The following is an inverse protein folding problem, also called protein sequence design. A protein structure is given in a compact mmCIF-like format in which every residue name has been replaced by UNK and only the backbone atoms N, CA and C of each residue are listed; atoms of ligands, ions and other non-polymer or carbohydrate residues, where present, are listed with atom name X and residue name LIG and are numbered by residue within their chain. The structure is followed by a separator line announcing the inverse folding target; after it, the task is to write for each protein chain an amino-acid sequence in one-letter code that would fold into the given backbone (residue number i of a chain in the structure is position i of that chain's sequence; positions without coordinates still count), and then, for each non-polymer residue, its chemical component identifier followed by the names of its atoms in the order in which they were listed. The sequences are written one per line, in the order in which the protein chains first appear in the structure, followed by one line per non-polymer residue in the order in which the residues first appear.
data_IF_592506424903
#
_entry.id   IF_592506424903
#
_cell.length_a   1.000
_cell.length_b   1.000
_cell.length_c   1.000
_cell.angle_alpha   90.00
_cell.angle_beta   90.00
_cell.angle_gamma   90.00
#
_symmetry.space_group_name_H-M   'P 1'
#
loop_
_entity.id
_entity.type
_entity.pdbx_description
1 polymer ?
#
# COMPACT_ATOMS: atom_id res chain seq x y z
N UNK A 1 -38.76 -42.89 -5.36
CA UNK A 1 -38.59 -42.92 -6.81
C UNK A 1 -37.71 -41.94 -7.17
N UNK A 2 -37.85 -42.28 -8.57
CA UNK A 2 -36.56 -41.77 -8.99
C UNK A 2 -36.51 -40.37 -9.62
N UNK A 3 -37.54 -39.87 -9.16
CA UNK A 3 -37.47 -38.28 -9.53
C UNK A 3 -37.62 -37.82 -8.69
N UNK A 4 -38.00 -37.87 -6.95
CA UNK A 4 -37.03 -37.67 -5.78
C UNK A 4 -35.51 -37.25 -5.80
N UNK A 5 -34.99 -38.21 -6.17
CA UNK A 5 -33.49 -38.32 -5.55
C UNK A 5 -32.54 -37.53 -6.80
N UNK A 6 -33.28 -37.29 -8.17
CA UNK A 6 -32.61 -37.08 -8.61
C UNK A 6 -32.80 -34.84 -8.34
N UNK A 7 -33.99 -34.74 -7.41
CA UNK A 7 -34.02 -33.75 -7.30
C UNK A 7 -33.48 -32.97 -5.94
N UNK A 8 -33.24 -34.02 -5.08
CA UNK A 8 -31.95 -33.63 -4.20
C UNK A 8 -30.75 -33.31 -4.71
N UNK A 9 -30.10 -34.50 -5.69
CA UNK A 9 -28.85 -33.99 -6.38
C UNK A 9 -28.58 -32.76 -6.99
N UNK A 10 -29.45 -32.13 -7.47
CA UNK A 10 -29.94 -30.76 -8.56
C UNK A 10 -29.79 -29.59 -6.94
N UNK A 11 -30.56 -29.85 -5.91
CA UNK A 11 -30.35 -29.23 -4.87
C UNK A 11 -28.85 -29.03 -4.00
N UNK A 12 -28.33 -30.61 -3.82
CA UNK A 12 -27.31 -30.19 -3.54
C UNK A 12 -25.91 -29.59 -4.18
N UNK A 13 -26.08 -29.88 -5.67
CA UNK A 13 -25.43 -29.01 -6.50
C UNK A 13 -25.21 -27.56 -6.88
N UNK A 14 -26.79 -27.28 -6.14
CA UNK A 14 -26.62 -25.77 -6.14
C UNK A 14 -26.04 -25.06 -4.95
N UNK A 15 -26.87 -25.88 -3.99
CA UNK A 15 -26.22 -25.01 -2.58
C UNK A 15 -24.88 -24.79 -2.56
N UNK A 16 -23.70 -26.51 -3.42
CA UNK A 16 -22.12 -26.00 -3.09
C UNK A 16 -21.84 -25.29 -4.55
N UNK A 17 -22.68 -24.83 -5.47
CA UNK A 17 -22.31 -23.83 -6.24
C UNK A 17 -22.61 -22.23 -5.80
N UNK A 18 -23.47 -22.39 -4.70
CA UNK A 18 -24.14 -21.60 -4.09
C UNK A 18 -22.66 -20.92 -3.02
N UNK A 19 -22.34 -21.77 -2.23
CA UNK A 19 -20.84 -21.68 -1.32
C UNK A 19 -19.80 -21.41 -1.94
N UNK A 20 -19.54 -21.86 -3.56
CA UNK A 20 -18.45 -21.37 -4.35
C UNK A 20 -18.08 -20.17 -4.50
N UNK A 21 -19.25 -19.97 -5.01
CA UNK A 21 -19.38 -18.40 -6.08
C UNK A 21 -19.30 -17.04 -4.40
N UNK A 22 -20.15 -17.65 -3.39
CA UNK A 22 -20.09 -16.69 -2.63
C UNK A 22 -18.77 -16.80 -1.63
N UNK A 23 -17.90 -17.47 -1.64
CA UNK A 23 -16.31 -17.71 -1.49
C UNK A 23 -15.69 -16.98 -2.07
N UNK A 24 -15.90 -17.07 -3.65
CA UNK A 24 -15.44 -16.42 -4.63
C UNK A 24 -15.12 -14.79 -4.67
N UNK A 25 -16.69 -14.59 -4.62
CA UNK A 25 -17.40 -13.08 -4.14
C UNK A 25 -16.44 -12.31 -3.12
N UNK A 26 -16.38 -12.95 -1.89
CA UNK A 26 -15.93 -12.10 -0.59
C UNK A 26 -14.23 -12.51 -0.85
N UNK A 27 -14.15 -12.74 -0.95
CA UNK A 27 -12.20 -13.40 -1.58
C UNK A 27 -11.82 -12.40 -2.55
N UNK A 28 -12.76 -12.17 -3.94
CA UNK A 28 -12.56 -10.97 -4.86
C UNK A 28 -12.45 -9.62 -4.42
N UNK A 29 -13.42 -9.68 -3.54
CA UNK A 29 -14.14 -8.04 -2.85
C UNK A 29 -12.97 -7.84 -1.66
N UNK A 30 -12.04 -8.79 -0.97
CA UNK A 30 -11.01 -8.35 -0.50
C UNK A 30 -9.09 -8.20 -0.68
N UNK A 31 -9.39 -9.12 -1.91
CA UNK A 31 -8.45 -9.02 -2.73
C UNK A 31 -8.42 -10.18 -3.91
N UNK A 32 -8.34 -9.40 -5.22
CA UNK A 32 -8.66 -9.96 -6.57
C UNK A 32 -7.43 -10.93 -6.83
N UNK A 33 -6.06 -10.82 -6.29
CA UNK A 33 -5.12 -11.93 -6.02
C UNK A 33 -5.77 -13.21 -5.54
N UNK A 34 -6.56 -13.11 -4.43
CA UNK A 34 -6.82 -14.18 -3.74
C UNK A 34 -7.36 -15.62 -4.73
N UNK A 35 -8.09 -15.27 -5.63
CA UNK A 35 -8.82 -15.79 -6.55
C UNK A 35 -8.45 -16.42 -8.02
N UNK A 36 -6.91 -15.72 -8.05
CA UNK A 36 -6.61 -15.11 -9.72
C UNK A 36 -5.28 -16.68 -9.31
N UNK A 37 -5.67 -18.23 -9.39
CA UNK A 37 -5.22 -19.32 -9.75
C UNK A 37 -4.81 -19.81 -10.89
N UNK A 38 -3.57 -19.16 -11.24
CA UNK A 38 -2.87 -19.68 -12.74
C UNK A 38 -2.13 -20.97 -12.28
N UNK A 39 -3.19 -21.85 -12.62
CA UNK A 39 -3.03 -23.58 -12.43
C UNK A 39 -2.52 -23.70 -13.67
N UNK A 40 -0.61 -23.50 -13.76
CA UNK A 40 -0.01 -23.71 -15.12
C UNK A 40 0.33 -25.35 -14.90
N UNK A 41 -0.60 -26.25 -14.89
CA UNK A 41 -0.54 -27.47 -15.53
C UNK A 41 0.66 -27.95 -16.40
N UNK A 42 1.55 -28.87 -16.32
CA UNK A 42 2.48 -29.08 -17.60
C UNK A 42 1.53 -29.99 -18.36
N UNK A 43 1.67 -29.82 -19.46
CA UNK A 43 0.72 -30.85 -20.19
C UNK A 43 1.63 -32.03 -20.29
N UNK A 44 0.81 -33.18 -20.06
CA UNK A 44 1.24 -34.28 -20.24
C UNK A 44 0.81 -35.14 -21.48
N UNK A 45 1.98 -34.98 -22.39
CA UNK A 45 1.93 -36.04 -23.27
C UNK A 45 1.41 -34.90 -24.82
N UNK A 46 1.99 -33.89 -25.18
CA UNK A 46 1.78 -33.41 -27.07
C UNK A 46 3.60 -33.42 -27.37
N UNK A 47 3.71 -34.45 -27.74
CA UNK A 47 4.62 -34.78 -29.52
C UNK A 47 3.31 -33.62 -30.49
N UNK A 48 4.24 -32.36 -30.54
CA UNK A 48 3.57 -31.63 -31.57
C UNK A 48 4.70 -31.70 -32.75
N UNK A 49 4.69 -32.15 -33.76
CA UNK A 49 6.00 -31.79 -35.11
C UNK A 49 5.41 -30.60 -35.88
N UNK A 50 6.88 -29.86 -36.49
CA UNK A 50 6.89 -28.53 -36.70
C UNK A 50 5.78 -27.91 -38.27
N UNK A 51 5.49 -27.36 -38.35
CA UNK A 51 5.32 -26.32 -39.10
C UNK A 51 5.23 -24.85 -39.65
N UNK A 52 6.62 -24.26 -40.19
CA UNK A 52 6.58 -22.99 -40.14
C UNK A 52 6.51 -21.42 -40.31
N UNK A 53 6.62 -20.49 -39.49
CA UNK A 53 6.64 -19.47 -39.86
C UNK A 53 7.87 -18.79 -39.69
N UNK A 54 8.59 -17.91 -40.69
CA UNK A 54 10.01 -17.38 -39.99
C UNK A 54 9.98 -16.89 -38.83
N UNK A 55 10.85 -17.35 -38.15
CA UNK A 55 10.48 -17.25 -36.52
C UNK A 55 11.42 -15.40 -36.33
N UNK A 56 11.13 -14.63 -34.98
CA UNK A 56 11.57 -14.28 -34.18
C UNK A 56 12.13 -15.19 -33.34
N UNK A 57 13.21 -15.25 -33.58
CA UNK A 57 14.43 -15.48 -32.61
C UNK A 57 13.95 -15.64 -31.21
N UNK A 58 13.22 -16.41 -30.39
CA UNK A 58 12.98 -16.38 -29.12
C UNK A 58 14.18 -15.95 -28.11
N UNK A 59 14.13 -14.58 -27.84
CA UNK A 59 14.91 -13.96 -26.78
C UNK A 59 15.99 -15.34 -25.80
N UNK A 60 17.09 -16.13 -26.27
CA UNK A 60 17.57 -16.74 -25.70
C UNK A 60 18.16 -16.89 -24.28
N UNK A 61 17.77 -15.49 -24.04
CA UNK A 61 18.16 -14.92 -22.64
C UNK A 61 17.23 -15.28 -20.86
N UNK A 62 18.08 -15.30 -19.97
CA UNK A 62 17.27 -15.15 -18.91
C UNK A 62 16.39 -14.00 -18.81
N UNK A 63 15.48 -13.71 -17.90
CA UNK A 63 15.08 -12.32 -17.74
C UNK A 63 15.99 -11.32 -17.25
N UNK A 64 16.28 -10.64 -18.54
CA UNK A 64 17.34 -9.03 -17.63
C UNK A 64 17.37 -8.57 -16.39
N UNK A 65 15.72 -8.58 -15.85
CA UNK A 65 15.17 -7.87 -14.57
C UNK A 65 15.50 -8.57 -13.44
N UNK A 66 16.17 -8.18 -12.75
CA UNK A 66 16.77 -9.80 -11.20
C UNK A 66 15.07 -9.97 -10.20
N UNK A 67 14.98 -10.84 -9.65
CA UNK A 67 14.08 -10.69 -8.80
C UNK A 67 13.87 -9.80 -7.57
N UNK A 68 12.84 -9.37 -7.05
CA UNK A 68 12.74 -8.84 -5.77
C UNK A 68 13.93 -9.53 -4.38
N UNK A 69 14.38 -8.55 -4.02
CA UNK A 69 15.34 -8.67 -2.58
C UNK A 69 14.39 -9.17 -1.69
N UNK A 70 14.74 -10.40 -1.34
CA UNK A 70 13.56 -11.40 -0.16
C UNK A 70 14.02 -9.84 1.57
N UNK A 71 12.48 -9.79 1.48
CA UNK A 71 12.72 -8.89 3.17
C UNK A 71 13.54 -9.64 4.29
N UNK A 72 14.37 -9.19 4.98
CA UNK A 72 14.97 -9.63 6.07
C UNK A 72 14.39 -9.27 7.83
N UNK A 73 14.12 -7.48 7.06
CA UNK A 73 13.84 -7.64 8.78
C UNK A 73 12.27 -7.95 9.40
N UNK A 74 12.33 -8.18 10.59
CA UNK A 74 11.09 -8.98 11.08
C UNK A 74 9.69 -8.14 11.37
N UNK A 75 10.00 -6.82 11.51
CA UNK A 75 9.39 -5.19 11.36
C UNK A 75 8.77 -4.88 10.30
N UNK A 76 9.77 -4.95 9.07
CA UNK A 76 9.10 -4.92 7.74
C UNK A 76 8.60 -6.06 7.37
N UNK A 77 9.09 -7.39 7.67
CA UNK A 77 7.87 -8.62 7.19
C UNK A 77 6.28 -8.52 7.91
N UNK A 78 6.48 -8.11 9.34
CA UNK A 78 5.43 -7.57 9.71
C UNK A 78 4.69 -6.62 8.92
N UNK A 79 4.97 -5.40 8.85
CA UNK A 79 4.28 -4.09 7.40
C UNK A 79 4.31 -4.84 6.75
N UNK A 80 4.71 -5.71 5.72
CA UNK A 80 4.38 -6.43 4.35
C UNK A 80 3.54 -7.28 4.75
N UNK A 81 3.24 -7.75 5.82
CA UNK A 81 1.92 -9.20 5.85
C UNK A 81 0.74 -7.54 6.08
N UNK A 82 0.73 -7.01 6.44
CA UNK A 82 -0.59 -6.00 6.58
C UNK A 82 -0.57 -5.39 8.16
N UNK A 83 0.67 -5.31 8.81
CA UNK A 83 0.93 -5.33 10.16
C UNK A 83 0.15 -3.65 9.91
N UNK A 84 0.03 -3.05 11.38
CA UNK A 84 -0.74 -1.82 11.71
C UNK A 84 0.74 -0.56 11.27
N UNK A 85 -0.10 0.26 11.16
CA UNK A 85 0.70 1.72 11.22
C UNK A 85 2.34 1.47 12.32
N UNK A 86 3.39 1.29 12.04
CA UNK A 86 4.30 1.04 13.29
C UNK A 86 4.73 2.90 13.87
N UNK A 87 4.40 2.60 14.99
CA UNK A 87 4.99 4.06 15.76
C UNK A 87 6.64 3.85 16.39
N UNK A 88 7.25 2.53 16.58
CA UNK A 88 8.28 2.88 16.85
C UNK A 88 9.44 2.44 15.97
N UNK A 89 10.86 2.97 16.65
CA UNK A 89 12.02 2.49 15.62
C UNK A 89 13.16 2.09 16.99
N UNK A 90 14.03 1.50 15.97
CA UNK A 90 15.27 0.38 17.37
C UNK A 90 16.05 1.99 17.02
N UNK A 91 16.11 2.69 16.53
CA UNK A 91 17.00 4.38 16.50
C UNK A 91 16.33 4.66 17.35
N UNK A 92 17.24 4.93 18.43
CA UNK A 92 15.96 6.25 19.84
C UNK A 92 15.99 7.68 19.11
N UNK A 93 17.11 7.95 17.98
CA UNK A 93 16.23 9.51 17.52
C UNK A 93 15.44 9.72 16.59
N UNK A 94 15.00 8.57 16.13
CA UNK A 94 14.19 8.58 15.18
C UNK A 94 12.96 7.96 15.79
N UNK A 95 12.64 6.88 17.28
CA UNK A 95 12.00 6.67 18.13
C UNK A 95 10.87 7.92 19.18
N UNK A 96 12.23 8.93 18.75
CA UNK A 96 11.61 10.26 19.95
C UNK A 96 10.76 10.95 19.03
N UNK A 97 11.39 10.97 17.38
CA UNK A 97 10.31 11.57 16.51
C UNK A 97 9.18 11.05 16.58
N UNK A 98 8.64 9.97 16.77
CA UNK A 98 7.61 9.27 16.17
C UNK A 98 7.01 9.00 18.04
N UNK A 99 7.22 9.30 18.81
CA UNK A 99 6.76 9.38 20.09
C UNK A 99 5.84 10.94 20.00
N UNK A 100 7.00 11.85 19.82
CA UNK A 100 6.13 12.97 19.07
C UNK A 100 5.14 13.17 18.43
N UNK A 101 5.39 12.58 17.05
CA UNK A 101 4.37 12.67 15.78
C UNK A 101 2.93 11.97 16.29
N UNK A 102 3.00 10.76 17.25
CA UNK A 102 2.21 9.84 17.19
C UNK A 102 0.94 10.96 18.61
N UNK A 103 2.01 11.70 19.39
CA UNK A 103 1.18 12.82 20.47
C UNK A 103 0.76 13.87 19.64
N UNK A 104 1.13 14.54 18.66
CA UNK A 104 0.69 15.48 17.64
C UNK A 104 -0.62 15.18 16.90
N UNK A 105 -0.48 13.79 15.99
CA UNK A 105 -1.76 13.50 15.82
C UNK A 105 -2.95 13.16 17.11
N UNK A 106 -2.47 12.69 17.96
CA UNK A 106 -3.84 12.70 18.79
C UNK A 106 -4.59 13.80 19.38
N UNK A 107 -3.66 14.80 19.16
CA UNK A 107 -4.14 16.27 19.47
C UNK A 107 -4.58 16.71 18.04
N UNK A 108 -4.53 16.67 16.92
CA UNK A 108 -5.39 16.42 15.55
C UNK A 108 -6.65 15.81 16.32
N UNK A 109 -6.61 14.69 15.95
CA UNK A 109 -7.89 14.02 16.07
C UNK A 109 -9.12 14.38 17.18
N UNK A 110 -8.49 14.33 17.96
CA UNK A 110 -9.16 15.28 19.57
C UNK A 110 -9.89 16.82 19.23
N UNK A 111 -8.81 17.40 18.57
CA UNK A 111 -9.50 18.84 18.80
C UNK A 111 -10.08 19.13 17.15
N UNK A 112 -10.34 18.09 16.20
CA UNK A 112 -10.96 17.72 15.06
C UNK A 112 -12.75 16.99 15.78
N UNK A 113 -12.50 16.44 16.53
CA UNK A 113 -13.95 15.38 17.11
C UNK A 113 -14.38 16.82 18.18
N UNK A 114 -13.66 17.74 18.84
CA UNK A 114 -14.39 18.56 19.16
C UNK A 114 -14.69 19.97 19.02
N UNK A 115 -14.46 20.34 17.85
CA UNK A 115 -15.35 21.36 16.72
C UNK A 115 -16.04 21.19 16.36
N UNK A 116 -16.80 22.20 15.55
CA UNK A 116 -17.74 21.80 14.75
C UNK A 116 -17.81 21.28 13.49
N UNK A 117 -17.17 20.62 13.45
CA UNK A 117 -16.77 19.46 12.45
C UNK A 117 -17.59 17.93 12.42
N UNK A 118 -18.49 17.98 13.44
CA UNK A 118 -19.30 17.22 13.92
C UNK A 118 -19.00 15.80 13.96
N UNK A 119 -19.81 15.00 15.16
CA UNK A 119 -19.94 13.46 14.79
C UNK A 119 -19.60 13.06 12.87
N UNK A 120 -18.44 12.75 13.05
CA UNK A 120 -18.32 12.05 11.42
C UNK A 120 -17.16 12.24 11.46
N UNK A 121 -16.03 12.93 11.58
CA UNK A 121 -14.97 12.76 11.39
C UNK A 121 -13.88 11.86 12.03
N UNK A 122 -13.32 11.01 11.00
CA UNK A 122 -12.54 10.45 11.27
C UNK A 122 -11.27 10.30 10.69
N UNK A 123 -10.18 10.61 10.82
CA UNK A 123 -8.70 10.22 11.24
C UNK A 123 -8.35 8.24 11.06
N UNK A 124 -7.81 8.21 9.69
CA UNK A 124 -7.39 6.91 9.58
C UNK A 124 -5.60 7.22 9.37
N UNK A 125 -4.64 6.77 10.28
CA UNK A 125 -3.44 6.58 9.50
C UNK A 125 -2.83 5.70 8.62
N UNK A 126 -2.73 5.45 7.27
CA UNK A 126 -2.14 4.95 6.19
C UNK A 126 -1.02 4.78 6.54
N UNK A 127 0.40 5.33 7.16
CA UNK A 127 1.46 5.19 7.47
C UNK A 127 2.17 6.00 8.20
N UNK A 128 3.20 5.63 9.20
CA UNK A 128 4.05 6.63 9.60
C UNK A 128 5.86 5.98 9.68
N UNK A 129 6.10 5.13 10.60
CA UNK A 129 7.22 4.83 10.53
C UNK A 129 7.70 4.08 8.89
N UNK A 130 8.77 4.20 8.30
CA UNK A 130 8.50 3.21 7.30
C UNK A 130 10.23 2.52 7.23
N UNK A 131 10.65 1.70 8.07
CA UNK A 131 11.90 1.57 8.15
C UNK A 131 12.79 1.82 6.59
N UNK A 132 13.71 1.73 6.64
CA UNK A 132 14.76 1.90 5.32
C UNK A 132 15.07 0.35 4.36
N UNK A 133 14.89 -0.56 5.01
CA UNK A 133 14.48 -2.01 4.21
C UNK A 133 13.38 -1.90 3.25
N UNK A 134 12.16 -1.40 4.36
CA UNK A 134 10.49 -0.83 3.77
C UNK A 134 10.78 -0.35 2.45
N UNK A 135 11.00 1.04 2.62
CA UNK A 135 11.34 2.31 1.72
C UNK A 135 12.40 1.61 0.25
N UNK A 136 13.91 0.67 0.65
CA UNK A 136 13.97 0.23 -0.02
C UNK A 136 13.11 -0.69 -1.33
N UNK A 137 12.32 -1.91 -0.46
CA UNK A 137 11.41 -2.90 -1.42
C UNK A 137 10.21 -1.88 -2.30
N UNK A 138 9.70 -0.55 -1.54
CA UNK A 138 8.99 -0.28 -2.18
C UNK A 138 9.56 0.54 -3.36
N UNK A 139 10.77 1.06 -3.35
CA UNK A 139 11.37 1.86 -4.76
C UNK A 139 12.08 0.27 -5.70
N UNK A 140 12.45 -0.72 -5.36
CA UNK A 140 12.90 -1.57 -5.95
C UNK A 140 11.58 -1.96 -6.80
N UNK A 141 10.27 -2.50 -6.05
CA UNK A 141 9.02 -2.99 -7.15
C UNK A 141 8.76 -1.63 -8.26
N UNK A 142 9.17 -0.36 -7.68
CA UNK A 142 8.83 0.87 -8.80
C UNK A 142 9.92 0.77 -9.52
N UNK A 143 11.00 0.66 -9.53
CA UNK A 143 11.90 0.62 -9.97
C UNK A 143 12.07 -0.38 -11.33
N UNK A 144 11.57 -1.72 -10.28
CA UNK A 144 11.92 -2.80 -11.50
C UNK A 144 10.39 -2.79 -12.85
N UNK A 145 9.48 -2.47 -12.10
CA UNK A 145 8.09 -2.26 -12.84
C UNK A 145 7.99 -1.03 -13.99
N UNK A 146 8.48 0.19 -13.47
CA UNK A 146 8.03 1.56 -14.40
C UNK A 146 9.52 1.89 -15.00
N UNK A 147 10.98 2.08 -14.39
CA UNK A 147 11.96 2.11 -15.10
C UNK A 147 13.05 1.03 -15.75
N UNK A 148 12.80 -0.13 -14.91
CA UNK A 148 13.60 -1.36 -15.99
C UNK A 148 12.29 -2.05 -17.18
N UNK A 149 11.02 -1.44 -17.15
CA UNK A 149 9.80 -1.55 -18.18
C UNK A 149 9.42 -3.14 -17.98
N UNK A 150 9.19 -3.73 -17.05
CA UNK A 150 8.81 -5.11 -16.37
C UNK A 150 7.82 -4.75 -17.17
N UNK A 151 6.64 -3.79 -16.88
CA UNK A 151 4.66 -3.39 -17.15
C UNK A 151 4.53 -3.79 -18.41
N UNK A 152 5.88 -3.18 -19.23
CA UNK A 152 5.22 -3.34 -21.04
C UNK A 152 6.45 -4.11 -21.25
N UNK A 153 7.24 -5.10 -20.46
CA UNK A 153 7.72 -6.22 -21.33
C UNK A 153 6.51 -7.26 -21.96
N UNK A 154 7.07 -7.73 -23.00
CA UNK A 154 6.68 -8.72 -24.34
C UNK A 154 7.63 -10.30 -23.58
N UNK A 155 8.92 -9.87 -23.20
CA UNK A 155 9.72 -11.10 -23.05
C UNK A 155 9.22 -12.46 -22.18
N UNK A 156 9.26 -13.26 -22.83
CA UNK A 156 8.18 -14.42 -22.54
C UNK A 156 8.74 -14.93 -21.52
N UNK A 157 10.46 -14.86 -21.38
CA UNK A 157 11.13 -14.73 -20.13
C UNK A 157 11.44 -14.21 -18.76
N UNK A 158 10.78 -13.29 -19.03
CA UNK A 158 9.97 -12.23 -17.66
C UNK A 158 8.90 -12.60 -17.16
N UNK A 159 7.82 -13.44 -18.42
CA UNK A 159 6.38 -13.40 -17.30
C UNK A 159 6.12 -13.34 -15.97
N UNK A 160 6.72 -14.43 -15.26
CA UNK A 160 6.69 -15.27 -14.08
C UNK A 160 7.11 -13.71 -13.34
N UNK A 161 8.03 -13.23 -13.18
CA UNK A 161 8.75 -11.94 -12.56
C UNK A 161 7.48 -10.59 -12.68
N UNK A 162 7.12 -10.59 -13.87
CA UNK A 162 6.44 -9.24 -14.80
C UNK A 162 4.79 -9.61 -13.41
N UNK A 163 4.43 -10.81 -13.31
CA UNK A 163 3.23 -11.38 -12.56
C UNK A 163 3.84 -11.02 -11.25
N UNK A 164 4.81 -11.46 -10.52
CA UNK A 164 5.10 -11.25 -9.52
C UNK A 164 5.45 -9.80 -8.71
N UNK A 165 6.23 -8.98 -9.53
CA UNK A 165 6.65 -7.47 -9.56
C UNK A 165 5.26 -6.85 -9.68
N UNK A 166 4.42 -6.84 -10.29
CA UNK A 166 2.91 -6.49 -10.71
C UNK A 166 2.54 -6.69 -9.15
N UNK A 167 1.75 -7.91 -9.28
CA UNK A 167 1.06 -8.16 -7.61
C UNK A 167 1.69 -7.17 -6.68
N UNK A 168 3.18 -7.28 -6.63
CA UNK A 168 3.68 -6.38 -4.90
C UNK A 168 3.25 -4.81 -5.44
N UNK A 169 3.72 -4.22 -7.02
CA UNK A 169 3.55 -2.78 -7.12
C UNK A 169 1.61 -2.66 -7.18
N UNK A 170 0.44 -3.20 -7.25
CA UNK A 170 -0.60 -3.29 -7.12
C UNK A 170 -0.89 -3.35 -5.66
N UNK A 171 0.22 -4.13 -4.63
CA UNK A 171 -0.71 -4.82 -3.50
C UNK A 171 -0.64 -2.89 -2.86
N UNK A 172 0.40 -2.55 -2.75
CA UNK A 172 0.97 -1.50 -2.11
C UNK A 172 0.68 -0.02 -3.23
N UNK A 173 -0.21 -0.14 -4.33
CA UNK A 173 -0.98 0.98 -4.51
C UNK A 173 -0.17 2.02 -5.32
N UNK A 174 0.98 1.65 -5.70
CA UNK A 174 2.22 2.21 -6.26
C UNK A 174 1.74 2.99 -7.24
N UNK A 175 1.87 4.38 -7.38
CA UNK A 175 1.67 5.45 -8.42
C UNK A 175 3.04 5.79 -9.40
N UNK A 176 2.96 6.57 -10.07
CA UNK A 176 4.11 7.14 -11.03
C UNK A 176 5.46 7.58 -10.44
N UNK A 177 5.52 7.57 -9.29
CA UNK A 177 6.08 8.58 -8.39
C UNK A 177 6.59 7.49 -6.82
N UNK A 178 7.49 6.79 -6.66
CA UNK A 178 7.77 6.64 -5.51
C UNK A 178 9.37 6.94 -4.60
N UNK A 179 9.38 7.69 -3.57
CA UNK A 179 10.68 8.68 -2.96
C UNK A 179 12.04 7.02 -3.13
N UNK A 180 12.99 7.44 -3.66
CA UNK A 180 13.99 6.63 -3.33
C UNK A 180 14.73 6.72 -2.12
N UNK A 181 15.15 5.26 -1.89
CA UNK A 181 15.19 5.42 -0.20
C UNK A 181 16.65 6.44 0.64
N UNK A 182 15.88 7.19 1.41
CA UNK A 182 16.99 7.82 1.74
C UNK A 182 16.66 7.76 3.47
N UNK A 183 17.86 7.78 4.00
CA UNK A 183 17.54 8.03 5.67
C UNK A 183 17.13 9.29 6.07
N UNK A 184 16.94 10.29 5.44
CA UNK A 184 16.60 11.82 5.91
C UNK A 184 15.12 11.96 5.35
N UNK A 185 14.81 10.75 4.67
CA UNK A 185 13.01 11.00 3.94
C UNK A 185 12.00 10.99 5.30
N UNK A 186 10.79 11.74 5.17
CA UNK A 186 10.04 11.99 6.47
C UNK A 186 9.91 10.82 7.44
N UNK A 187 9.15 9.72 6.66
CA UNK A 187 8.56 8.47 7.16
C UNK A 187 10.07 7.80 7.55
N UNK A 188 10.97 7.77 6.61
CA UNK A 188 12.52 6.69 7.45
C UNK A 188 12.81 7.17 8.96
N UNK A 189 12.95 8.55 8.67
CA UNK A 189 13.46 9.33 10.19
C UNK A 189 12.28 9.78 11.34
N UNK A 190 11.14 9.18 11.00
CA UNK A 190 9.78 9.22 12.04
C UNK A 190 8.93 10.29 12.20
N UNK A 191 9.29 11.81 11.11
CA UNK A 191 8.96 12.42 11.01
C UNK A 191 7.47 12.98 10.11
N UNK A 192 7.67 11.74 9.53
CA UNK A 192 6.08 11.68 8.26
C UNK A 192 5.20 11.09 8.56
N UNK A 193 4.14 11.28 8.32
CA UNK A 193 2.87 10.57 8.33
C UNK A 193 1.63 10.66 7.73
N UNK A 194 1.39 9.98 6.51
CA UNK A 194 -0.11 9.77 5.64
C UNK A 194 -1.55 9.87 6.53
N UNK A 195 -2.29 10.71 6.91
CA UNK A 195 -3.51 11.06 7.91
C UNK A 195 -4.04 10.93 6.30
N UNK A 196 -5.48 9.82 6.26
CA UNK A 196 -6.34 9.41 5.47
C UNK A 196 -7.91 10.48 6.45
N UNK A 197 -8.30 11.76 5.99
CA UNK A 197 -9.44 12.17 6.88
C UNK A 197 -10.75 11.93 5.91
N UNK A 198 -11.71 11.39 6.82
CA UNK A 198 -13.16 11.38 5.94
C UNK A 198 -14.08 11.72 6.82
N UNK A 199 -15.47 12.23 6.15
CA UNK A 199 -16.48 13.28 7.01
C UNK A 199 -18.00 12.42 6.42
N UNK A 200 -18.99 12.12 6.76
CA UNK A 200 -20.20 11.83 6.16
C UNK A 200 -20.18 13.04 4.67
N UNK A 201 -19.54 14.10 4.69
CA UNK A 201 -19.88 14.97 3.69
C UNK A 201 -18.29 14.96 3.32
N UNK A 202 -17.45 14.88 3.11
CA UNK A 202 -15.81 14.69 3.44
C UNK A 202 -14.99 13.28 2.93
N UNK A 203 -14.49 13.66 1.97
CA UNK A 203 -13.26 12.43 1.60
C UNK A 203 -11.99 13.44 1.41
N UNK A 204 -10.85 13.46 1.67
CA UNK A 204 -9.63 13.91 1.48
C UNK A 204 -9.22 13.22 -0.39
N UNK A 205 -9.77 13.71 -1.31
CA UNK A 205 -10.64 13.65 -2.48
C UNK A 205 -8.98 14.27 -3.28
N UNK A 206 -8.52 13.79 -4.51
CA UNK A 206 -7.53 14.36 -5.08
C UNK A 206 -8.10 15.79 -6.03
N UNK A 207 -8.59 16.21 -5.66
CA UNK A 207 -9.50 17.52 -6.45
C UNK A 207 -9.88 18.38 -5.36
N UNK A 208 -9.91 18.27 -4.10
CA UNK A 208 -10.77 19.34 -2.74
C UNK A 208 -9.48 19.80 -1.90
N UNK A 209 -8.86 19.87 -2.60
CA UNK A 209 -7.63 21.24 -1.66
C UNK A 209 -7.70 21.66 -0.52
N UNK A 210 -9.44 22.82 -0.58
CA UNK A 210 -9.40 23.59 0.13
C UNK A 210 -9.84 23.33 1.50
N UNK A 211 -9.97 22.14 2.47
CA UNK A 211 -10.63 21.51 3.06
C UNK A 211 -8.83 21.21 3.82
N UNK A 212 -7.95 20.62 3.00
CA UNK A 212 -6.76 20.57 3.65
C UNK A 212 -5.89 21.31 3.79
N UNK A 213 -6.19 23.02 3.14
CA UNK A 213 -5.75 24.20 3.93
C UNK A 213 -6.60 24.69 5.04
N UNK A 214 -7.82 24.38 5.12
CA UNK A 214 -8.39 24.66 6.53
C UNK A 214 -7.80 24.04 7.42
N UNK A 215 -7.79 22.55 7.28
CA UNK A 215 -7.10 21.93 8.42
C UNK A 215 -5.61 22.59 8.81
N UNK A 216 -4.45 22.63 7.32
CA UNK A 216 -3.79 23.47 8.04
C UNK A 216 -3.69 24.72 8.59
N UNK A 217 -4.23 25.63 7.90
CA UNK A 217 -5.01 27.15 8.89
C UNK A 217 -5.76 26.77 10.36
N UNK A 218 -6.47 25.50 10.56
CA UNK A 218 -6.34 25.12 11.92
C UNK A 218 -5.59 24.58 12.97
N UNK A 219 -4.98 23.82 12.57
CA UNK A 219 -3.76 23.14 13.16
C UNK A 219 -2.51 24.73 13.29
N UNK A 220 -2.53 25.71 12.57
CA UNK A 220 -2.00 27.07 13.10
C UNK A 220 -2.72 27.65 13.98
N UNK A 221 -3.96 28.35 14.37
CA UNK A 221 -4.52 29.07 14.28
C UNK A 221 -5.31 28.35 15.72
N UNK A 222 -5.29 27.46 16.26
CA UNK A 222 -6.40 26.59 17.34
C UNK A 222 -6.46 28.06 18.96
N UNK A 223 -6.82 28.57 18.84
CA UNK A 223 -7.31 29.47 19.91
C UNK A 223 -7.83 28.80 21.12
N UNK A 224 -7.49 29.65 22.42
CA UNK A 224 -8.18 28.78 23.34
C UNK A 224 -9.48 28.13 23.73
N UNK A 225 -9.83 27.45 24.73
CA UNK A 225 -8.79 26.98 25.70
C UNK A 225 -7.97 25.90 25.86
N UNK A 226 -7.86 24.93 24.36
CA UNK A 226 -6.54 24.25 24.09
C UNK A 226 -5.47 24.90 23.67
N UNK A 227 -4.75 25.64 24.95
CA UNK A 227 -3.62 26.10 24.54
C UNK A 227 -2.57 25.15 23.52
N UNK A 228 -2.97 23.73 22.58
CA UNK A 228 -2.25 23.03 22.04
C UNK A 228 -1.89 23.41 20.31
N UNK A 229 -0.73 24.14 20.02
CA UNK A 229 -0.39 23.85 18.94
C UNK A 229 -0.17 22.92 18.81
N UNK A 230 -0.84 22.48 17.78
CA UNK A 230 -0.72 21.01 16.73
C UNK A 230 0.96 21.32 15.94
N UNK A 231 1.33 20.16 15.92
CA UNK A 231 3.04 20.52 15.36
C UNK A 231 2.94 19.53 14.44
N UNK A 232 2.37 19.38 13.24
CA UNK A 232 1.81 18.99 12.58
C UNK A 232 1.57 19.83 11.27
N UNK A 233 2.14 19.68 9.62
CA UNK A 233 1.97 20.18 8.66
C UNK A 233 1.53 19.26 7.43
N UNK A 234 0.73 19.75 7.05
CA UNK A 234 0.33 19.03 5.49
C UNK A 234 0.86 19.85 4.77
N UNK A 235 1.73 18.77 4.03
CA UNK A 235 2.96 19.30 2.55
C UNK A 235 2.46 19.85 1.59
N UNK A 236 1.27 19.65 0.77
CA UNK A 236 0.27 19.58 -0.33
C UNK A 236 1.46 19.79 -1.52
N UNK A 237 2.06 17.73 -1.00
CA UNK A 237 2.44 17.26 -2.20
C UNK A 237 1.53 17.15 -3.35
N UNK A 238 1.91 16.99 -4.77
CA UNK A 238 0.76 16.61 -5.38
C UNK A 238 0.65 15.09 -5.64
N UNK A 239 -0.23 14.66 -5.55
CA UNK A 239 -0.75 13.32 -6.14
C UNK A 239 -0.58 12.52 -4.46
N UNK A 240 0.30 13.13 -3.43
CA UNK A 240 0.40 12.99 -2.23
C UNK A 240 -0.80 13.69 -1.29
N UNK A 241 -2.20 13.49 -0.96
CA UNK A 241 -3.09 14.76 -0.43
C UNK A 241 -2.65 13.90 1.57
N UNK A 242 -2.18 12.64 1.06
CA UNK A 242 -2.77 12.60 2.55
C UNK A 242 -1.41 12.30 3.59
N UNK A 243 -0.14 13.52 3.06
CA UNK A 243 1.30 13.48 3.70
C UNK A 243 1.13 14.68 4.61
N UNK A 244 1.77 14.84 5.73
CA UNK A 244 2.14 15.26 6.80
C UNK A 244 3.23 15.16 7.90
N UNK A 245 3.86 16.28 8.10
CA UNK A 245 5.77 16.38 8.76
C UNK A 245 5.12 16.90 10.23
N UNK A 246 6.07 16.01 10.90
CA UNK A 246 6.55 17.55 12.26
C UNK A 246 7.01 18.56 11.93
N UNK A 247 6.88 19.89 12.32
CA UNK A 247 7.21 20.88 11.91
C UNK A 247 8.50 21.13 12.86
N UNK A 248 8.38 20.83 13.88
CA UNK A 248 9.45 20.91 15.16
C UNK A 248 10.15 19.39 15.58
N UNK A 249 10.43 18.87 14.94
CA UNK A 249 11.08 17.39 15.80
C UNK A 249 12.01 17.59 16.46
N UNK A 250 12.10 16.66 17.64
CA UNK A 250 12.83 16.37 18.53
C UNK A 250 14.22 16.41 18.18
N UNK A 251 14.83 15.39 16.63
CA UNK A 251 15.54 15.25 16.42
C UNK A 251 15.39 15.14 14.50
N UNK A 252 16.34 16.17 14.56
CA UNK A 252 16.62 17.33 12.65
C UNK A 252 17.02 16.27 11.91
N UNK A 253 18.10 15.41 12.44
CA UNK A 253 18.73 14.62 11.61
C UNK A 253 18.44 13.67 10.58
N UNK A 254 19.08 12.36 10.05
CA UNK A 254 18.47 11.56 9.33
C UNK A 254 18.67 9.97 10.21
N UNK A 255 17.78 9.22 10.14
CA UNK A 255 17.70 8.15 10.37
C UNK A 255 19.43 7.32 10.00
N UNK A 256 19.89 6.64 11.34
CA UNK A 256 21.16 5.54 11.25
C UNK A 256 20.61 4.29 10.27
N UNK A 257 21.18 4.58 9.33
CA UNK A 257 21.16 3.07 7.87
C UNK A 257 21.98 1.81 7.87
#
# INVERSE_FOLDING_TARGET
GAKSDAKERIIGALIGLGLILTSWLILNSINPNLVNFNLNLPAVGETTTAGGAPGAVPPTGPCSVTPLTPLSDSSVIAMENGAAVVWTSKDPNVNNNLIKLQAEFYKLDNALMLKDYGSGVTLTVNSAYRPIEYQKHLWEIWNKWKNQGLETSTNPNCATLKNEVGAEYSKHGLGSLVGSPNGCAPHVKGTGIDIRITNGTFSSSPSDTSNLLGINAFMQTAPPPSNTQIDLMWQGISGDEVHFNLKNPPYTGCATI
#
